data_IF_082661669280
#
_entry.id   IF_082661669280
#
_cell.length_a   1.000
_cell.length_b   1.000
_cell.length_c   1.000
_cell.angle_alpha   90.00
_cell.angle_beta   90.00
_cell.angle_gamma   90.00
#
_symmetry.space_group_name_H-M   'P 1'
#
loop_
_entity.id
_entity.type
_entity.pdbx_description
1 polymer ?
#
# COMPACT_ATOMS: atom_id res chain seq x y z
N UNK A 1 91.45 3.19 60.88
CA UNK A 1 92.54 2.77 59.81
C UNK A 1 91.66 3.67 58.67
N UNK A 2 93.33 4.19 58.95
CA UNK A 2 93.22 5.55 57.51
C UNK A 2 92.33 4.90 56.37
N UNK A 3 92.19 5.47 55.48
CA UNK A 3 92.29 7.29 55.10
C UNK A 3 91.79 7.33 54.18
N UNK A 4 90.44 8.57 53.16
CA UNK A 4 90.99 9.25 52.51
C UNK A 4 89.82 10.03 51.31
N UNK A 5 89.16 11.46 52.18
CA UNK A 5 89.28 12.33 51.51
C UNK A 5 88.82 12.63 50.19
N UNK A 6 88.04 14.27 50.15
CA UNK A 6 87.07 14.84 48.99
C UNK A 6 88.13 15.01 47.82
N UNK A 7 86.98 15.41 46.74
CA UNK A 7 87.18 16.14 45.48
C UNK A 7 85.99 16.34 44.16
N UNK A 8 85.21 17.44 44.40
CA UNK A 8 84.79 17.28 42.97
C UNK A 8 84.95 18.57 42.04
N UNK A 9 85.45 18.77 41.05
CA UNK A 9 84.99 20.18 40.75
C UNK A 9 83.84 20.28 39.49
N UNK A 10 82.98 20.59 39.78
CA UNK A 10 82.32 22.41 39.10
C UNK A 10 81.72 21.97 37.69
N UNK A 11 80.60 23.04 37.68
CA UNK A 11 80.07 23.20 36.27
C UNK A 11 81.02 24.16 35.63
N UNK A 12 80.50 24.07 33.84
CA UNK A 12 80.69 24.65 32.80
C UNK A 12 81.34 24.25 32.04
N UNK A 13 80.97 23.38 31.04
CA UNK A 13 81.66 23.22 29.65
C UNK A 13 79.51 23.02 28.88
N UNK A 14 79.24 23.69 28.52
CA UNK A 14 78.55 25.09 27.85
C UNK A 14 79.55 24.97 26.72
N UNK A 15 78.89 24.82 25.15
CA UNK A 15 77.93 24.62 24.93
C UNK A 15 78.07 23.89 23.94
N UNK A 16 77.07 24.65 22.82
CA UNK A 16 76.35 24.44 21.24
C UNK A 16 76.13 22.60 20.77
N UNK A 17 74.94 22.78 20.02
CA UNK A 17 74.40 21.71 18.88
C UNK A 17 74.72 20.71 19.44
N UNK A 18 73.54 19.37 19.31
CA UNK A 18 72.28 19.65 18.54
C UNK A 18 71.49 18.36 18.94
N UNK A 19 70.78 18.94 19.24
CA UNK A 19 69.24 19.81 18.70
C UNK A 19 68.56 18.53 17.63
N UNK A 20 67.53 17.48 18.28
CA UNK A 20 66.61 17.13 17.76
C UNK A 20 65.65 16.58 18.63
N UNK A 21 64.97 17.29 19.90
CA UNK A 21 64.01 17.36 20.56
C UNK A 21 62.58 17.68 19.75
N UNK A 22 62.34 16.46 19.13
CA UNK A 22 60.85 16.30 18.53
C UNK A 22 59.93 17.26 19.24
N UNK A 23 59.67 18.71 18.62
CA UNK A 23 58.47 19.56 19.13
C UNK A 23 56.96 18.54 18.68
N UNK A 24 56.06 17.52 19.30
CA UNK A 24 55.21 17.38 18.69
C UNK A 24 54.22 19.10 18.89
N UNK A 25 54.13 19.05 17.54
CA UNK A 25 53.17 20.54 17.21
C UNK A 25 52.05 20.04 18.45
N UNK A 26 51.35 21.02 19.12
CA UNK A 26 50.14 20.99 19.27
C UNK A 26 49.04 20.95 18.01
N UNK A 27 47.98 19.88 18.42
CA UNK A 27 47.35 19.60 17.11
C UNK A 27 46.40 21.31 16.99
N UNK A 28 46.84 21.58 15.87
CA UNK A 28 45.78 22.96 15.08
C UNK A 28 44.81 22.60 15.02
N UNK A 29 43.69 23.41 15.90
CA UNK A 29 41.81 23.30 16.38
C UNK A 29 41.17 23.46 15.10
N UNK A 30 41.94 23.73 13.83
CA UNK A 30 41.27 24.16 12.27
C UNK A 30 41.01 22.90 11.68
N UNK A 31 42.45 22.02 12.14
CA UNK A 31 42.44 20.61 11.37
C UNK A 31 41.20 19.61 11.91
N UNK A 32 40.57 20.20 13.23
CA UNK A 32 39.64 18.93 13.04
C UNK A 32 38.64 19.18 13.22
N UNK A 33 38.22 20.94 12.76
CA UNK A 33 36.90 21.64 12.53
C UNK A 33 35.88 20.53 11.12
N UNK A 34 36.49 20.32 10.26
CA UNK A 34 35.97 19.32 8.90
C UNK A 34 35.93 18.41 9.49
N UNK A 35 35.87 17.70 10.52
CA UNK A 35 35.58 16.12 10.84
C UNK A 35 34.07 16.39 11.71
N UNK A 36 34.68 17.41 12.58
CA UNK A 36 32.99 17.76 13.21
C UNK A 36 31.83 18.15 12.03
N UNK A 37 32.04 19.05 10.92
CA UNK A 37 31.19 19.04 10.05
C UNK A 37 30.78 17.76 9.37
N UNK A 38 31.95 17.32 8.29
CA UNK A 38 31.57 16.13 8.04
C UNK A 38 30.28 15.15 8.79
N UNK A 39 30.73 14.63 10.29
CA UNK A 39 29.84 13.88 11.04
C UNK A 39 28.79 14.80 10.78
N UNK A 40 28.10 15.78 11.20
CA UNK A 40 26.65 16.44 11.71
C UNK A 40 26.68 16.63 10.07
N UNK A 41 27.08 16.29 9.05
CA UNK A 41 26.44 16.12 7.59
C UNK A 41 26.16 14.35 6.94
N UNK A 42 27.06 13.60 7.66
CA UNK A 42 26.74 12.55 7.47
C UNK A 42 25.66 11.96 8.48
N UNK A 43 25.39 12.80 9.61
CA UNK A 43 24.14 12.26 10.91
C UNK A 43 22.78 12.67 10.04
N UNK A 44 22.93 13.84 9.22
CA UNK A 44 21.60 15.26 9.34
C UNK A 44 21.47 14.16 8.09
N UNK A 45 22.13 13.52 7.11
CA UNK A 45 21.81 13.28 5.42
C UNK A 45 20.72 11.54 6.21
N UNK A 46 22.06 10.83 6.76
CA UNK A 46 21.12 9.36 7.51
C UNK A 46 20.13 9.71 7.98
N UNK A 47 19.99 10.90 8.89
CA UNK A 47 18.19 11.52 9.65
C UNK A 47 16.94 11.77 8.18
N UNK A 48 17.41 12.34 7.41
CA UNK A 48 16.82 12.70 6.46
C UNK A 48 16.60 11.45 5.33
N UNK A 49 17.37 10.46 5.21
CA UNK A 49 17.18 9.50 4.88
C UNK A 49 16.44 8.42 5.20
N UNK A 50 16.80 8.29 6.57
CA UNK A 50 16.17 7.28 7.02
C UNK A 50 14.41 7.84 7.35
N UNK A 51 14.04 9.12 7.85
CA UNK A 51 12.84 9.85 7.96
C UNK A 51 12.16 9.88 6.23
N UNK A 52 12.73 10.08 5.42
CA UNK A 52 12.29 10.12 4.14
C UNK A 52 11.75 8.58 3.66
N UNK A 53 12.30 7.49 3.70
CA UNK A 53 12.49 6.38 3.34
C UNK A 53 11.67 5.51 4.56
N UNK A 54 11.18 6.30 5.51
CA UNK A 54 9.89 5.29 6.41
C UNK A 54 8.46 6.56 5.82
N UNK A 55 8.82 7.72 5.59
CA UNK A 55 7.89 8.24 5.07
C UNK A 55 6.94 7.64 3.38
N UNK A 56 8.06 7.36 2.84
CA UNK A 56 7.96 7.12 1.33
C UNK A 56 6.97 5.71 1.87
N UNK A 57 7.72 4.31 2.01
CA UNK A 57 6.88 3.75 2.74
C UNK A 57 6.01 3.13 3.45
N UNK A 58 5.73 4.25 4.19
CA UNK A 58 4.36 4.18 4.85
C UNK A 58 3.04 4.96 4.09
N UNK A 59 3.61 6.11 3.16
CA UNK A 59 2.40 6.39 2.12
C UNK A 59 2.45 5.91 0.74
N UNK A 60 3.29 5.11 0.91
CA UNK A 60 3.28 4.39 -0.35
C UNK A 60 2.03 3.76 -0.73
N UNK A 61 1.45 2.71 0.09
CA UNK A 61 0.22 2.27 -0.70
C UNK A 61 -1.05 3.12 -1.00
N UNK A 62 -0.79 4.29 -0.40
CA UNK A 62 -2.05 5.16 -0.20
C UNK A 62 -1.83 5.74 -1.37
N UNK A 63 -0.66 6.46 -1.96
CA UNK A 63 0.13 6.97 -2.99
C UNK A 63 -0.52 5.92 -4.22
N UNK A 64 -0.42 4.67 -4.22
CA UNK A 64 -0.29 3.56 -5.36
C UNK A 64 -2.18 3.92 -5.40
N UNK A 65 -2.65 2.96 -4.87
CA UNK A 65 -4.38 3.08 -4.72
C UNK A 65 -4.81 4.60 -5.11
N UNK A 66 -4.75 5.70 -4.70
CA UNK A 66 -5.32 6.62 -5.76
C UNK A 66 -4.94 7.19 -6.96
N UNK A 67 -3.52 6.44 -7.25
CA UNK A 67 -3.34 6.56 -8.46
C UNK A 67 -3.67 5.38 -9.52
N UNK A 68 -3.77 4.39 -8.84
CA UNK A 68 -5.22 3.52 -9.47
C UNK A 68 -6.11 3.66 -9.82
N UNK A 69 -6.72 3.89 -8.76
CA UNK A 69 -8.17 4.98 -8.68
C UNK A 69 -8.25 5.65 -10.19
N UNK A 70 -7.60 6.93 -9.87
CA UNK A 70 -7.75 7.99 -11.05
C UNK A 70 -7.59 7.65 -12.21
N UNK A 71 -6.37 6.45 -12.14
CA UNK A 71 -6.03 5.58 -13.99
C UNK A 71 -7.23 4.97 -14.57
N UNK A 72 -7.88 4.29 -13.57
CA UNK A 72 -9.21 2.88 -13.89
C UNK A 72 -10.12 3.92 -13.99
N UNK A 73 -10.84 5.17 -13.43
CA UNK A 73 -12.16 6.15 -14.02
C UNK A 73 -11.42 6.47 -15.01
N UNK A 74 -10.65 7.44 -15.06
CA UNK A 74 -9.69 7.73 -16.11
C UNK A 74 -9.33 7.08 -17.80
N UNK A 75 -9.03 5.64 -18.00
CA UNK A 75 -8.04 5.47 -18.68
C UNK A 75 -8.83 3.64 -18.42
N UNK A 76 -9.80 3.38 -18.37
CA UNK A 76 -10.38 2.10 -17.20
C UNK A 76 -9.90 0.98 -17.07
N UNK A 77 -9.71 -0.27 -16.59
CA UNK A 77 -9.27 -0.83 -15.52
C UNK A 77 -7.88 -1.80 -16.29
N UNK A 78 -7.69 -1.32 -18.08
CA UNK A 78 -6.41 -1.70 -18.52
C UNK A 78 -6.44 -3.47 -18.56
N UNK A 79 -6.87 -3.69 -18.84
CA UNK A 79 -7.62 -4.80 -19.24
C UNK A 79 -8.34 -5.38 -21.16
N UNK A 80 -7.47 -6.22 -21.12
CA UNK A 80 -8.11 -6.56 -22.91
C UNK A 80 -9.34 -6.32 -22.51
N UNK A 81 -9.86 -5.70 -23.70
CA UNK A 81 -11.53 -5.69 -24.49
C UNK A 81 -12.07 -5.28 -23.13
N UNK A 82 -11.49 -4.16 -22.08
CA UNK A 82 -12.23 -3.55 -21.16
C UNK A 82 -12.40 -2.00 -21.76
N UNK A 83 -13.22 -1.26 -21.01
CA UNK A 83 -13.80 -0.07 -21.25
C UNK A 83 -12.46 1.37 -21.28
N UNK A 84 -12.33 1.63 -22.18
CA UNK A 84 -11.17 3.49 -22.01
C UNK A 84 -12.01 3.83 -20.69
N UNK A 85 -12.70 4.12 -19.69
CA UNK A 85 -13.04 4.36 -18.75
C UNK A 85 -13.43 2.93 -17.47
N UNK A 86 -13.83 3.78 -16.13
CA UNK A 86 -14.63 3.16 -15.16
C UNK A 86 -14.87 4.06 -14.41
N UNK A 87 -16.11 4.54 -14.71
CA UNK A 87 -16.79 5.59 -13.68
C UNK A 87 -16.91 4.95 -12.47
N UNK A 88 -16.81 5.93 -11.19
CA UNK A 88 -17.05 5.54 -10.01
C UNK A 88 -18.66 4.71 -9.80
N UNK A 89 -18.62 4.23 -8.87
CA UNK A 89 -20.11 3.31 -8.56
C UNK A 89 -20.58 2.39 -9.50
N UNK A 90 -19.59 2.04 -10.66
CA UNK A 90 -20.36 1.25 -11.54
C UNK A 90 -19.44 0.00 -11.75
N UNK A 91 -19.53 -1.46 -11.90
CA UNK A 91 -18.75 -2.49 -12.15
C UNK A 91 -18.42 -2.80 -13.52
N UNK A 92 -17.12 -3.75 -13.67
CA UNK A 92 -16.80 -3.98 -15.11
C UNK A 92 -16.65 -5.41 -14.59
N UNK A 93 -17.20 -6.65 -15.00
CA UNK A 93 -16.67 -8.12 -15.42
C UNK A 93 -15.94 -8.33 -16.48
N UNK A 94 -14.90 -8.91 -16.22
CA UNK A 94 -14.47 -9.16 -17.44
C UNK A 94 -14.85 -10.75 -18.16
N UNK A 95 -14.96 -10.13 -19.50
CA UNK A 95 -15.73 -11.44 -19.86
C UNK A 95 -14.29 -13.35 -20.56
N UNK A 96 -13.72 -13.05 -20.24
CA UNK A 96 -12.68 -14.14 -20.18
C UNK A 96 -11.54 -14.17 -19.39
N UNK A 97 -11.08 -15.51 -18.82
CA UNK A 97 -10.21 -15.67 -17.52
C UNK A 97 -9.01 -14.96 -18.19
N UNK A 98 -7.86 -14.85 -16.71
CA UNK A 98 -6.53 -13.96 -17.20
C UNK A 98 -5.80 -14.99 -18.15
N UNK A 99 -5.05 -14.58 -19.04
CA UNK A 99 -4.41 -15.24 -19.34
C UNK A 99 -2.79 -14.72 -19.18
N UNK A 100 -1.40 -15.47 -19.50
CA UNK A 100 -0.35 -14.69 -19.28
C UNK A 100 -0.19 -13.71 -20.13
N UNK A 101 0.02 -12.42 -19.22
CA UNK A 101 0.38 -11.02 -20.11
C UNK A 101 1.85 -10.63 -19.14
N UNK A 102 2.24 -9.37 -20.25
CA UNK A 102 3.64 -8.93 -19.80
C UNK A 102 2.89 -8.21 -19.17
N UNK A 103 1.36 -7.45 -19.52
CA UNK A 103 1.20 -6.67 -18.96
C UNK A 103 0.87 -6.30 -17.05
N UNK A 104 1.69 -5.39 -16.54
CA UNK A 104 2.00 -5.77 -15.27
C UNK A 104 0.75 -5.48 -14.22
N UNK A 105 -0.28 -5.23 -14.82
CA UNK A 105 -1.47 -5.30 -14.31
C UNK A 105 -2.05 -6.18 -14.23
N UNK A 106 -2.21 -7.43 -15.51
CA UNK A 106 -2.71 -8.44 -15.23
C UNK A 106 -1.87 -9.58 -14.99
N UNK A 107 -0.35 -8.92 -14.39
CA UNK A 107 0.56 -10.03 -14.01
C UNK A 107 -0.27 -10.44 -12.39
N UNK A 108 -0.47 -11.97 -12.22
CA UNK A 108 -0.69 -12.66 -11.00
C UNK A 108 -1.89 -12.85 -10.86
N UNK A 109 -3.01 -12.06 -11.41
CA UNK A 109 -4.03 -12.43 -12.08
C UNK A 109 -4.63 -14.46 -12.06
N UNK A 110 -5.85 -14.46 -11.44
CA UNK A 110 -5.65 -16.13 -11.55
C UNK A 110 -6.53 -16.46 -12.73
N UNK A 111 -6.29 -17.77 -12.77
CA UNK A 111 -6.83 -18.37 -14.20
C UNK A 111 -7.98 -19.22 -13.85
N UNK A 112 -8.65 -19.52 -12.80
CA UNK A 112 -9.63 -20.27 -12.24
C UNK A 112 -10.77 -19.07 -12.34
N UNK A 113 -10.56 -17.94 -12.20
CA UNK A 113 -11.53 -17.09 -11.51
C UNK A 113 -11.82 -15.91 -12.26
N UNK A 114 -12.86 -15.43 -13.04
CA UNK A 114 -13.58 -13.86 -13.54
C UNK A 114 -12.93 -13.02 -12.66
N UNK A 115 -13.00 -11.78 -12.81
CA UNK A 115 -12.49 -10.76 -11.92
C UNK A 115 -13.63 -9.64 -12.34
N UNK A 116 -14.73 -9.31 -11.21
CA UNK A 116 -15.21 -8.01 -11.28
C UNK A 116 -14.50 -6.80 -10.37
N UNK A 117 -14.57 -5.83 -11.00
CA UNK A 117 -13.89 -4.46 -10.37
C UNK A 117 -14.69 -3.44 -10.28
N UNK A 118 -14.64 -2.75 -9.48
CA UNK A 118 -14.83 -1.23 -9.53
C UNK A 118 -14.33 -0.10 -8.28
N UNK A 119 -14.83 1.01 -8.58
CA UNK A 119 -14.35 2.04 -6.99
C UNK A 119 -15.63 2.63 -7.21
N UNK A 120 -15.62 2.95 -5.27
CA UNK A 120 -16.73 3.35 -5.31
C UNK A 120 -16.29 4.71 -4.57
N UNK A 121 -17.85 5.97 -4.84
CA UNK A 121 -17.14 7.39 -4.58
C UNK A 121 -18.54 7.41 -3.03
N UNK A 122 -18.19 6.78 -2.09
CA UNK A 122 -19.07 7.27 -0.78
C UNK A 122 -19.43 8.43 -0.51
N UNK A 123 -18.61 9.34 -0.30
CA UNK A 123 -19.05 10.60 -0.63
C UNK A 123 -20.21 11.51 -1.02
N UNK A 124 -20.97 10.72 -1.60
CA UNK A 124 -22.32 11.00 -2.32
C UNK A 124 -23.40 10.59 -1.60
N UNK A 125 -23.32 9.33 -0.74
CA UNK A 125 -24.04 8.21 -0.45
C UNK A 125 -23.65 6.94 -0.26
N UNK A 126 -24.18 5.97 0.50
CA UNK A 126 -24.15 4.47 0.27
C UNK A 126 -24.81 4.30 -0.80
N UNK A 127 -23.47 2.87 -0.98
CA UNK A 127 -24.39 2.24 -2.42
C UNK A 127 -24.84 0.84 -1.86
N UNK A 128 -25.59 0.30 -2.33
CA UNK A 128 -26.25 -1.53 -2.11
C UNK A 128 -25.57 -2.18 -3.30
N UNK A 129 -24.83 -3.15 -2.98
CA UNK A 129 -24.57 -4.24 -3.77
C UNK A 129 -25.82 -5.12 -3.82
N UNK A 130 -25.77 -5.71 -4.83
CA UNK A 130 -26.50 -7.13 -4.84
C UNK A 130 -25.94 -7.92 -5.62
N UNK A 131 -25.50 -9.20 -5.06
CA UNK A 131 -25.40 -10.79 -5.29
C UNK A 131 -26.73 -11.88 -5.52
N UNK A 132 -26.48 -12.30 -6.92
CA UNK A 132 -27.51 -13.41 -7.80
C UNK A 132 -27.08 -14.41 -6.45
N UNK A 133 -28.16 -15.37 -6.36
CA UNK A 133 -27.89 -16.80 -6.13
C UNK A 133 -26.68 -17.53 -6.98
N UNK A 134 -25.54 -17.43 -6.11
CA UNK A 134 -24.15 -18.40 -7.12
C UNK A 134 -24.47 -19.81 -7.17
N UNK A 135 -25.45 -20.27 -6.91
CA UNK A 135 -25.69 -21.65 -6.97
C UNK A 135 -24.35 -23.05 -6.11
N UNK A 136 -24.11 -22.65 -5.22
CA UNK A 136 -22.92 -22.93 -4.61
C UNK A 136 -21.48 -23.29 -5.29
N UNK A 137 -21.54 -22.12 -6.44
CA UNK A 137 -20.46 -21.66 -6.87
C UNK A 137 -19.47 -20.60 -5.96
N UNK A 138 -17.93 -21.14 -6.17
CA UNK A 138 -17.37 -20.00 -5.40
C UNK A 138 -17.57 -19.01 -5.92
N UNK A 139 -17.56 -17.69 -5.21
CA UNK A 139 -17.65 -16.85 -5.32
C UNK A 139 -16.73 -15.68 -4.04
N UNK A 140 -16.51 -13.96 -4.09
CA UNK A 140 -15.84 -13.77 -3.43
C UNK A 140 -16.10 -11.94 -4.00
N UNK A 141 -16.67 -10.86 -3.07
CA UNK A 141 -16.10 -9.73 -3.20
C UNK A 141 -15.81 -9.02 -2.45
N UNK A 142 -13.70 -8.54 -2.61
CA UNK A 142 -13.17 -8.12 -1.52
C UNK A 142 -13.44 -6.49 -1.83
N UNK A 143 -13.60 -6.07 -0.17
CA UNK A 143 -13.55 -4.97 0.35
C UNK A 143 -12.72 -3.79 0.72
N UNK A 144 -11.69 -2.97 -0.01
CA UNK A 144 -10.12 -2.53 -0.10
C UNK A 144 -10.53 -1.46 0.07
N UNK A 145 -9.79 -0.23 1.52
CA UNK A 145 -9.98 0.81 1.69
C UNK A 145 -8.64 1.69 0.78
N UNK A 146 -8.93 2.37 1.20
CA UNK A 146 -7.82 3.65 0.47
C UNK A 146 -6.36 3.31 0.24
N UNK A 147 -5.83 2.68 1.53
CA UNK A 147 -4.46 2.42 2.17
C UNK A 147 -4.75 1.26 1.55
N UNK A 148 -4.76 0.37 0.93
CA UNK A 148 -5.02 -1.11 0.68
C UNK A 148 -5.40 -2.36 1.18
N UNK A 149 -5.71 -1.99 2.60
CA UNK A 149 -6.53 -2.82 3.47
C UNK A 149 -7.68 -3.02 3.36
N UNK A 150 -8.49 -4.47 3.39
CA UNK A 150 -8.51 -5.07 3.23
C UNK A 150 -9.92 -5.57 4.68
N UNK A 151 -11.36 -4.50 4.91
CA UNK A 151 -11.96 -4.82 5.53
C UNK A 151 -13.33 -5.57 5.65
N UNK A 152 -13.78 -5.67 4.45
CA UNK A 152 -14.65 -6.49 4.38
C UNK A 152 -14.83 -7.87 3.37
N UNK A 153 -15.52 -8.90 3.29
CA UNK A 153 -15.89 -9.74 2.01
C UNK A 153 -16.99 -10.47 2.10
N UNK A 154 -17.92 -10.16 1.10
CA UNK A 154 -19.40 -11.00 1.06
C UNK A 154 -18.86 -12.11 0.00
N UNK A 155 -18.96 -13.16 -0.06
CA UNK A 155 -19.11 -14.24 -0.85
C UNK A 155 -19.06 -15.96 0.21
N UNK A 156 -18.95 -16.78 -0.96
CA UNK A 156 -19.49 -18.40 -0.31
C UNK A 156 -18.80 -18.94 0.75
N UNK A 157 -17.55 -18.10 1.60
CA UNK A 157 -17.10 -18.21 2.79
C UNK A 157 -17.80 -17.50 3.77
N UNK A 158 -18.16 -16.62 3.68
CA UNK A 158 -18.38 -15.09 4.37
C UNK A 158 -19.94 -15.00 4.50
N UNK A 159 -20.89 -15.05 3.93
CA UNK A 159 -22.13 -14.96 3.59
C UNK A 159 -22.91 -15.97 2.69
N UNK A 160 -22.32 -17.02 2.80
CA UNK A 160 -22.96 -18.02 1.70
C UNK A 160 -22.81 -17.55 0.52
N UNK A 161 -24.09 -18.44 -0.76
CA UNK A 161 -24.18 -18.25 -2.08
C UNK A 161 -25.01 -17.89 -2.45
N UNK A 162 -26.38 -17.66 -1.23
CA UNK A 162 -27.74 -17.31 -1.44
C UNK A 162 -27.75 -15.81 -2.10
N UNK A 163 -28.73 -15.28 -2.82
CA UNK A 163 -29.13 -14.30 -3.29
C UNK A 163 -29.15 -13.39 -2.03
N UNK A 164 -28.20 -11.66 -2.26
CA UNK A 164 -29.03 -10.75 -1.05
C UNK A 164 -27.75 -9.34 -1.57
N UNK A 165 -28.46 -8.68 -0.87
CA UNK A 165 -28.36 -7.32 -0.38
C UNK A 165 -26.97 -6.91 0.56
N UNK A 166 -26.48 -5.80 0.40
CA UNK A 166 -24.87 -5.27 0.68
C UNK A 166 -25.25 -3.86 0.94
N UNK A 167 -25.25 -3.38 1.74
CA UNK A 167 -25.05 -1.68 1.75
C UNK A 167 -23.94 -1.68 1.95
N UNK A 168 -23.46 -0.86 1.45
CA UNK A 168 -22.34 -0.15 2.01
C UNK A 168 -22.30 1.37 2.05
N UNK A 169 -22.01 1.58 3.25
CA UNK A 169 -21.68 3.22 3.84
C UNK A 169 -20.19 3.52 4.33
N UNK A 170 -20.35 5.13 3.58
CA UNK A 170 -19.24 5.70 4.22
C UNK A 170 -18.88 5.97 5.86
N UNK A 171 -17.80 6.20 6.31
CA UNK A 171 -17.69 6.81 7.51
C UNK A 171 -18.65 7.35 7.83
N UNK A 172 -19.19 7.12 9.20
CA UNK A 172 -20.25 8.39 10.27
C UNK A 172 -21.46 8.34 9.29
N UNK A 173 -22.27 7.57 8.08
CA UNK A 173 -23.18 7.73 7.82
C UNK A 173 -24.03 7.35 8.74
N UNK A 174 -25.62 8.38 8.69
CA UNK A 174 -26.33 7.81 10.09
C UNK A 174 -27.73 7.47 9.20
N UNK A 175 -28.07 7.15 8.06
CA UNK A 175 -29.38 6.71 7.68
C UNK A 175 -29.56 5.52 8.01
N UNK A 176 -31.23 5.21 7.66
CA UNK A 176 -31.54 3.52 8.38
C UNK A 176 -30.88 2.84 7.49
N UNK A 177 -30.66 2.20 7.68
CA UNK A 177 -30.45 0.33 6.55
C UNK A 177 -31.76 0.14 6.53
N UNK A 178 -32.11 -0.74 5.43
CA UNK A 178 -33.36 -1.19 5.18
C UNK A 178 -33.52 -2.61 5.18
N UNK A 179 -34.75 -2.89 5.35
CA UNK A 179 -35.03 -4.31 5.91
C UNK A 179 -34.70 -5.17 5.12
N UNK A 180 -33.79 -6.64 5.94
CA UNK A 180 -33.20 -7.48 5.06
C UNK A 180 -32.02 -7.05 4.56
N UNK A 181 -31.43 -6.13 4.70
CA UNK A 181 -30.20 -5.40 3.98
C UNK A 181 -29.26 -5.45 4.72
N UNK A 182 -27.70 -5.83 4.83
CA UNK A 182 -26.59 -6.31 5.56
C UNK A 182 -25.95 -5.09 5.32
N UNK A 183 -25.39 -4.14 6.87
CA UNK A 183 -24.80 -3.16 6.05
C UNK A 183 -23.27 -3.36 6.26
N UNK A 184 -22.52 -2.95 5.51
CA UNK A 184 -20.57 -2.75 5.26
C UNK A 184 -20.36 -1.15 6.04
N UNK A 185 -19.66 -1.28 7.08
CA UNK A 185 -19.25 0.17 7.14
C UNK A 185 -17.70 0.56 6.91
N UNK A 186 -17.67 1.11 5.42
CA UNK A 186 -16.08 1.71 5.21
C UNK A 186 -15.17 2.30 5.60
N UNK A 187 -14.20 2.45 6.47
CA UNK A 187 -13.53 3.31 6.56
C UNK A 187 -13.34 4.71 6.08
N UNK A 188 -13.12 4.52 4.72
CA UNK A 188 -13.28 5.40 4.11
C UNK A 188 -14.12 5.78 2.74
N UNK A 189 -14.25 6.65 2.25
CA UNK A 189 -15.44 7.28 1.19
C UNK A 189 -15.02 6.69 -0.34
N UNK A 190 -14.06 6.75 -0.41
CA UNK A 190 -13.30 5.32 -1.80
C UNK A 190 -12.70 4.10 -0.97
N UNK A 191 -13.40 3.46 -2.22
CA UNK A 191 -13.31 1.67 -1.68
C UNK A 191 -13.41 1.20 -3.25
N UNK A 192 -12.16 0.02 -3.20
CA UNK A 192 -12.30 -0.83 -4.10
C UNK A 192 -12.76 -2.18 -4.22
N UNK A 193 -13.61 -2.51 -4.51
CA UNK A 193 -14.20 -3.57 -5.04
C UNK A 193 -13.53 -4.41 -5.71
N UNK A 194 -13.25 -5.96 -5.77
CA UNK A 194 -12.70 -6.78 -6.44
C UNK A 194 -13.17 -8.64 -5.81
N UNK A 195 -14.22 -8.75 -6.99
CA UNK A 195 -14.91 -9.47 -7.23
C UNK A 195 -14.09 -11.04 -8.20
N UNK A 196 -14.43 -12.21 -7.61
CA UNK A 196 -13.49 -13.29 -8.15
C UNK A 196 -14.97 -14.52 -8.06
N UNK A 197 -14.98 -15.00 -9.12
CA UNK A 197 -16.45 -15.62 -9.17
C UNK A 197 -15.43 -17.17 -10.40
N UNK A 198 -15.47 -18.41 -9.59
CA UNK A 198 -14.67 -19.03 -10.44
C UNK A 198 -15.46 -19.84 -11.80
N UNK A 199 -14.73 -20.40 -12.45
CA UNK A 199 -15.13 -21.23 -13.77
C UNK A 199 -14.87 -22.91 -13.61
N UNK A 200 -15.23 -23.50 -13.72
CA UNK A 200 -14.90 -25.31 -13.50
C UNK A 200 -14.11 -25.65 -14.56
N UNK A 201 -14.56 -25.19 -15.62
CA UNK A 201 -14.24 -25.14 -16.84
C UNK A 201 -14.23 -24.58 -17.66
N UNK A 202 -13.74 -25.06 -19.21
CA UNK A 202 -13.69 -24.15 -20.52
C UNK A 202 -15.26 -23.84 -20.73
N UNK A 203 -16.27 -24.87 -20.75
CA UNK A 203 -18.02 -25.11 -20.89
C UNK A 203 -18.33 -24.11 -20.03
N UNK A 204 -17.88 -24.20 -18.52
CA UNK A 204 -18.84 -23.25 -17.32
C UNK A 204 -18.38 -21.36 -17.49
N UNK A 205 -17.65 -21.31 -18.27
CA UNK A 205 -17.37 -19.60 -18.54
C UNK A 205 -18.27 -18.91 -18.98
N UNK A 206 -19.60 -19.45 -19.97
CA UNK A 206 -20.41 -18.48 -20.22
C UNK A 206 -21.59 -18.46 -18.80
N UNK A 207 -21.77 -19.40 -18.49
CA UNK A 207 -22.45 -19.60 -16.91
C UNK A 207 -21.92 -18.65 -16.02
N UNK A 208 -20.53 -18.89 -15.64
CA UNK A 208 -19.56 -18.28 -14.42
C UNK A 208 -19.91 -16.68 -15.01
N UNK A 209 -19.57 -16.24 -16.59
CA UNK A 209 -20.01 -14.57 -16.49
C UNK A 209 -21.35 -13.88 -16.33
N UNK A 210 -22.20 -15.03 -16.87
CA UNK A 210 -23.70 -14.51 -16.50
C UNK A 210 -24.00 -14.39 -15.28
N UNK A 211 -23.24 -15.12 -14.37
CA UNK A 211 -23.50 -15.35 -13.27
C UNK A 211 -22.72 -13.71 -12.27
N UNK A 212 -21.45 -13.72 -12.78
CA UNK A 212 -20.96 -12.93 -12.35
C UNK A 212 -21.31 -11.13 -13.02
N UNK A 213 -21.77 -10.97 -13.96
CA UNK A 213 -22.25 -10.30 -14.78
C UNK A 213 -23.82 -9.33 -13.74
N UNK A 214 -24.28 -10.38 -12.78
CA UNK A 214 -25.42 -9.90 -12.25
C UNK A 214 -25.46 -9.27 -10.99
N UNK A 215 -23.73 -9.21 -10.33
CA UNK A 215 -23.32 -8.72 -8.96
C UNK A 215 -23.38 -7.20 -9.70
N UNK A 216 -24.17 -5.89 -8.73
CA UNK A 216 -24.41 -4.87 -9.58
C UNK A 216 -24.48 -4.09 -8.45
N UNK A 217 -24.32 -2.78 -8.09
CA UNK A 217 -23.95 -2.05 -7.28
C UNK A 217 -25.09 -0.90 -7.53
N UNK A 218 -26.49 -0.48 -6.87
CA UNK A 218 -27.02 0.54 -6.93
C UNK A 218 -27.11 1.73 -5.59
N UNK A 219 -27.13 2.75 -5.92
CA UNK A 219 -27.41 3.62 -4.95
C UNK A 219 -28.53 3.49 -4.26
N UNK A 220 -28.08 3.74 -2.65
CA UNK A 220 -29.16 3.53 -1.81
C UNK A 220 -30.32 4.86 -2.12
N UNK A 221 -30.25 5.53 -2.87
CA UNK A 221 -31.29 6.89 -2.84
C UNK A 221 -32.50 6.07 -4.17
N UNK A 222 -31.60 5.23 -5.01
CA UNK A 222 -32.33 4.75 -5.93
C UNK A 222 -32.72 2.98 -5.99
N UNK A 223 -32.08 2.38 -5.04
CA UNK A 223 -32.11 1.31 -4.78
C UNK A 223 -34.04 0.65 -3.97
N UNK A 224 -34.55 -0.63 -4.26
CA UNK A 224 -36.00 -0.90 -4.13
C UNK A 224 -35.45 -2.37 -3.37
N UNK A 225 -36.31 -3.24 -2.81
CA UNK A 225 -36.20 -4.41 -2.61
C UNK A 225 -36.36 -4.80 -3.88
N UNK A 226 -35.97 -5.90 -4.06
CA UNK A 226 -35.97 -7.59 -5.17
C UNK A 226 -36.33 -6.82 -6.64
N UNK A 227 -34.89 -5.74 -6.75
CA UNK A 227 -34.74 -5.97 -8.54
C UNK A 227 -33.32 -5.25 -8.44
#
# INVERSE_FOLDING_TARGET
MANMENKEPNSQESAAASSSASSKASPDPERSRWKVHLFAFAVTVLVMWGLGIFTYVYFYPHFFYKTWETVMVKRGPGFANSPSSLPVNTLYTMPTLAVPSQDPLEKGLNRDTLYTIGWLDLSTGPEVLHVPDMADRYYSVQFTDSWGTDFAYVGRRTTGTQAGDYLISGPGWQGKVPAGVKQIVSPDNTVLLYGRTLVESDSDLTTAYGLAKQIQLTPLSRWHPGY
#
